data_IF_670842584790
#
_entry.id   IF_670842584790
#
_cell.length_a   1.000
_cell.length_b   1.000
_cell.length_c   1.000
_cell.angle_alpha   90.00
_cell.angle_beta   90.00
_cell.angle_gamma   90.00
#
_symmetry.space_group_name_H-M   'P 1'
#
loop_
_entity.id
_entity.type
_entity.pdbx_description
1 polymer ?
#
# COMPACT_ATOMS: atom_id res chain seq x y z
N UNK A 1 -3.35 -10.73 -6.71
CA UNK A 1 -1.85 -10.63 -7.29
C UNK A 1 -1.17 -9.97 -7.53
N UNK A 2 -1.33 -8.38 -7.38
CA UNK A 2 -0.94 -7.31 -7.62
C UNK A 2 -0.12 -7.26 -5.67
N UNK A 3 -1.16 -7.38 -4.86
CA UNK A 3 -0.42 -7.24 -3.26
C UNK A 3 0.61 -8.06 -3.01
N UNK A 4 0.47 -9.51 -3.52
CA UNK A 4 0.83 -10.72 -3.02
C UNK A 4 2.61 -10.50 -3.40
N UNK A 5 2.55 -9.53 -5.14
CA UNK A 5 3.99 -9.24 -5.53
C UNK A 5 4.86 -8.26 -4.74
N UNK A 6 4.38 -7.25 -4.04
CA UNK A 6 5.35 -6.23 -3.50
C UNK A 6 6.24 -6.66 -2.83
N UNK A 7 6.92 -6.18 -2.99
CA UNK A 7 8.04 -6.64 -1.74
C UNK A 7 7.40 -6.76 0.06
N UNK A 8 8.08 -7.44 0.71
CA UNK A 8 7.65 -7.42 2.18
C UNK A 8 8.10 -6.07 3.11
N UNK A 9 8.63 -5.55 2.63
CA UNK A 9 8.37 -4.05 3.77
C UNK A 9 7.78 -3.19 3.23
N UNK A 10 7.01 -3.22 1.76
CA UNK A 10 5.70 -2.84 1.12
C UNK A 10 4.44 -3.10 1.12
N UNK A 11 4.63 -4.47 1.03
CA UNK A 11 3.27 -5.19 1.73
C UNK A 11 2.63 -4.91 2.91
N UNK A 12 3.44 -4.95 3.97
CA UNK A 12 3.17 -4.66 5.75
C UNK A 12 2.59 -3.25 5.60
N UNK A 13 2.55 -2.40 5.35
CA UNK A 13 2.23 -1.22 5.65
C UNK A 13 0.72 -0.91 4.58
N UNK A 14 0.56 -1.72 3.61
CA UNK A 14 -0.96 -1.39 3.17
C UNK A 14 -1.73 -2.34 3.27
N UNK A 15 -1.31 -3.43 3.80
CA UNK A 15 -2.32 -4.58 4.67
C UNK A 15 -2.65 -3.56 5.80
N UNK A 16 -1.91 -3.41 6.44
CA UNK A 16 -2.27 -2.59 8.29
C UNK A 16 -3.50 -1.33 7.85
N UNK A 17 -2.91 -1.08 6.85
CA UNK A 17 -3.44 0.72 6.34
C UNK A 17 -4.92 0.36 6.29
N UNK A 18 -4.77 0.13 4.61
CA UNK A 18 -5.63 -0.33 3.83
C UNK A 18 -6.72 -1.68 3.82
N UNK A 19 -6.24 -2.62 4.50
CA UNK A 19 -6.88 -3.50 4.44
C UNK A 19 -7.48 -3.68 6.13
N UNK A 20 -6.71 -3.71 7.04
CA UNK A 20 -7.04 -3.70 8.29
C UNK A 20 -7.50 -2.09 9.06
N UNK A 21 -7.21 -1.63 8.00
CA UNK A 21 -7.79 -0.44 8.73
C UNK A 21 -7.12 0.65 10.24
N UNK A 22 -6.26 -0.18 10.61
CA UNK A 22 -5.20 0.50 11.54
C UNK A 22 -5.39 2.33 11.10
N UNK A 23 -4.84 2.90 12.32
CA UNK A 23 -4.50 4.28 12.07
C UNK A 23 -2.54 4.60 11.74
N UNK A 24 -1.98 5.17 11.25
CA UNK A 24 -1.06 5.42 11.20
C UNK A 24 0.11 5.29 11.69
N UNK A 25 -0.24 5.63 13.10
CA UNK A 25 0.76 5.52 14.20
C UNK A 25 0.83 4.29 15.17
N UNK A 26 -0.74 3.41 15.27
CA UNK A 26 -0.82 2.00 15.22
C UNK A 26 0.17 1.07 14.51
N UNK A 27 -0.04 1.07 13.16
CA UNK A 27 0.52 0.01 12.14
C UNK A 27 1.91 0.89 12.16
N UNK A 28 2.72 2.32 12.07
CA UNK A 28 3.94 2.45 12.44
C UNK A 28 4.27 1.57 13.88
N UNK A 29 3.78 2.03 14.63
CA UNK A 29 4.48 0.90 15.85
C UNK A 29 4.50 -0.60 16.05
N UNK A 30 3.35 -1.31 15.28
CA UNK A 30 3.61 -2.50 14.62
C UNK A 30 4.52 -2.95 13.72
N UNK A 31 5.14 -1.98 12.90
CA UNK A 31 6.40 -2.68 12.40
C UNK A 31 7.27 -2.20 12.96
N UNK A 32 7.53 -1.26 13.92
CA UNK A 32 8.88 -0.42 14.70
C UNK A 32 9.09 0.17 13.60
N UNK A 33 8.50 1.13 13.20
CA UNK A 33 8.99 2.10 12.50
C UNK A 33 8.38 3.90 13.30
N UNK A 34 8.93 5.04 12.82
CA UNK A 34 8.64 6.08 12.56
C UNK A 34 7.51 6.58 12.07
N UNK A 35 6.17 7.00 12.18
CA UNK A 35 5.10 7.48 10.94
C UNK A 35 5.52 8.12 9.83
N UNK A 36 6.46 8.78 9.48
CA UNK A 36 7.22 9.13 8.27
C UNK A 36 7.79 8.37 7.75
N UNK A 37 8.87 7.10 8.20
CA UNK A 37 9.05 5.79 7.62
C UNK A 37 7.71 5.16 7.07
N UNK A 38 6.73 4.38 7.68
CA UNK A 38 5.34 4.25 7.13
C UNK A 38 5.05 4.65 6.22
N UNK A 39 4.38 6.04 5.99
CA UNK A 39 3.84 6.61 5.52
C UNK A 39 4.89 6.91 3.99
N UNK A 40 5.83 6.76 3.90
CA UNK A 40 7.01 6.48 2.94
C UNK A 40 6.83 5.50 2.14
N UNK A 41 6.86 4.16 3.03
CA UNK A 41 6.44 2.81 2.53
C UNK A 41 5.35 2.27 2.09
N UNK A 42 4.08 3.01 2.51
CA UNK A 42 3.09 3.08 1.90
C UNK A 42 2.38 3.43 1.20
N UNK A 43 2.98 4.75 0.82
CA UNK A 43 3.08 5.30 -0.78
C UNK A 43 4.01 4.94 -1.70
N UNK A 44 4.77 4.01 -1.61
CA UNK A 44 5.46 3.17 -2.41
C UNK A 44 4.55 2.30 -3.01
N UNK A 45 3.76 1.15 -1.69
CA UNK A 45 3.19 0.34 -1.67
C UNK A 45 2.12 0.39 -2.93
N UNK A 46 1.31 1.46 -2.90
CA UNK A 46 0.39 1.97 -3.69
C UNK A 46 0.66 2.17 -4.85
N UNK A 47 1.62 3.42 -5.09
CA UNK A 47 2.16 3.34 -6.24
C UNK A 47 2.78 1.66 -7.21
N UNK A 48 3.07 1.05 -6.66
CA UNK A 48 3.59 -0.27 -7.11
C UNK A 48 2.13 -1.32 -7.33
N UNK A 49 1.05 -1.51 -6.54
CA UNK A 49 -0.16 -1.29 -6.60
C UNK A 49 -0.69 -1.59 -8.00
N UNK A 50 -1.24 0.11 -8.00
CA UNK A 50 -1.67 0.68 -9.07
C UNK A 50 -0.92 0.40 -10.19
N UNK A 51 0.37 0.54 -10.43
CA UNK A 51 0.88 0.63 -11.59
C UNK A 51 1.01 -0.96 -12.11
N UNK A 52 0.61 -1.95 -11.30
CA UNK A 52 0.66 -3.33 -11.40
C UNK A 52 -0.94 -3.26 -11.84
N UNK A 53 -2.03 -2.85 -11.64
CA UNK A 53 -3.42 -2.96 -11.87
C UNK A 53 -3.76 -2.23 -13.36
N UNK A 54 -2.54 -1.39 -13.70
CA UNK A 54 -3.51 -0.20 -14.57
C UNK A 54 -3.59 -1.22 -16.26
N UNK A 55 -3.36 -2.06 -16.45
CA UNK A 55 -3.40 -2.97 -17.48
C UNK A 55 -4.59 -3.79 -17.66
N UNK A 56 -5.26 -3.37 -16.25
CA UNK A 56 -6.58 -4.44 -15.44
C UNK A 56 -7.95 -3.06 -15.51
N UNK A 57 -7.61 -2.15 -15.65
CA UNK A 57 -8.46 -0.77 -15.24
C UNK A 57 -9.23 -0.70 -16.49
N UNK A 58 -10.47 -0.97 -17.46
CA UNK A 58 -10.60 -0.77 -18.05
C UNK A 58 -10.98 1.21 -18.43
N UNK A 59 -10.09 1.59 -19.56
CA UNK A 59 -10.42 3.19 -19.93
C UNK A 59 -11.84 3.61 -20.00
N UNK A 60 -12.25 4.53 -18.59
CA UNK A 60 -13.09 4.91 -18.23
C UNK A 60 -13.77 5.53 -19.23
N UNK A 61 -14.82 4.55 -20.28
CA UNK A 61 -15.62 5.17 -21.68
C UNK A 61 -16.38 6.47 -21.61
N UNK A 62 -16.09 6.90 -20.07
CA UNK A 62 -16.91 8.34 -19.85
C UNK A 62 -16.14 9.54 -19.39
N UNK A 63 -14.37 9.35 -19.30
CA UNK A 63 -14.03 10.39 -19.31
C UNK A 63 -13.42 11.19 -20.35
#
# INVERSE_FOLDING_TARGET
RAVQALKPDQRAPLVLRDIEGLSTAEAAAILDLGEAGFKSRLHRARLAVRDAVRDYLPEDPER
#
